data_IF_732898744939
#
_entry.id   IF_732898744939
#
_cell.length_a   1.000
_cell.length_b   1.000
_cell.length_c   1.000
_cell.angle_alpha   90.00
_cell.angle_beta   90.00
_cell.angle_gamma   90.00
#
_symmetry.space_group_name_H-M   'P 1'
#
loop_
_entity.id
_entity.type
_entity.pdbx_description
1 polymer ?
#
# COMPACT_ATOMS: atom_id res chain seq x y z
N UNK A 1 -5.16 -12.80 -9.89
CA UNK A 1 -6.08 -12.53 -9.62
C UNK A 1 -6.52 -14.03 -9.30
N UNK A 2 -6.71 -15.02 -10.51
CA UNK A 2 -7.11 -16.37 -9.74
C UNK A 2 -6.62 -16.84 -8.59
N UNK A 3 -4.91 -16.93 -8.61
CA UNK A 3 -4.69 -17.47 -6.95
C UNK A 3 -4.87 -16.73 -6.02
N UNK A 4 -5.11 -15.39 -6.03
CA UNK A 4 -5.82 -14.70 -4.84
C UNK A 4 -6.92 -14.87 -4.27
N UNK A 5 -7.97 -15.21 -5.54
CA UNK A 5 -8.94 -15.46 -5.18
C UNK A 5 -9.58 -16.88 -4.60
N UNK A 6 -8.86 -17.96 -4.82
CA UNK A 6 -8.61 -19.01 -4.57
C UNK A 6 -8.13 -19.10 -2.89
N UNK A 7 -6.95 -18.13 -3.16
CA UNK A 7 -7.15 -17.88 -1.52
C UNK A 7 -7.63 -17.63 -0.77
N UNK A 8 -8.65 -16.53 -1.26
CA UNK A 8 -9.72 -15.83 -0.64
C UNK A 8 -10.79 -16.78 -0.21
N UNK A 9 -11.26 -18.47 -1.07
CA UNK A 9 -11.59 -19.20 -0.23
C UNK A 9 -10.88 -19.61 1.57
N UNK A 10 -9.88 -19.93 1.33
CA UNK A 10 -8.92 -19.97 2.80
C UNK A 10 -9.17 -19.34 3.30
N UNK A 11 -9.51 -17.85 3.47
CA UNK A 11 -9.80 -16.95 4.45
C UNK A 11 -8.57 -15.98 4.41
N UNK A 12 -7.99 -15.89 3.06
CA UNK A 12 -6.68 -15.15 2.71
C UNK A 12 -7.86 -13.99 3.29
N UNK A 13 -8.46 -13.30 2.30
CA UNK A 13 -8.76 -11.60 2.85
C UNK A 13 -9.18 -11.66 4.17
N UNK A 14 -9.48 -12.07 4.91
CA UNK A 14 -9.89 -12.05 6.24
C UNK A 14 -8.58 -11.82 6.98
N UNK A 15 -7.26 -12.17 6.64
CA UNK A 15 -5.91 -11.36 6.99
C UNK A 15 -5.15 -10.19 6.57
N UNK A 16 -6.14 -9.54 5.59
CA UNK A 16 -6.06 -8.58 5.12
C UNK A 16 -6.43 -7.20 5.87
N UNK A 17 -5.68 -6.27 5.95
CA UNK A 17 -6.59 -5.13 6.58
C UNK A 17 -6.92 -3.89 6.09
N UNK A 18 -8.03 -3.54 6.18
CA UNK A 18 -8.93 -2.16 5.34
C UNK A 18 -7.93 -1.15 5.43
N UNK A 19 -7.89 -0.64 4.36
CA UNK A 19 -7.25 0.39 3.58
C UNK A 19 -7.95 2.11 3.64
N UNK A 20 -7.75 2.44 4.57
CA UNK A 20 -8.35 3.83 4.00
C UNK A 20 -8.06 4.56 2.53
N UNK A 21 -9.27 4.83 1.75
CA UNK A 21 -8.67 5.96 0.77
C UNK A 21 -8.47 6.97 1.28
N UNK A 22 -7.39 8.03 0.57
CA UNK A 22 -6.87 9.00 1.31
C UNK A 22 -7.19 10.01 -0.08
N UNK A 23 -7.20 11.44 0.77
CA UNK A 23 -7.15 12.86 -0.12
C UNK A 23 -5.84 13.01 -0.82
N UNK A 24 -5.66 13.91 -1.80
CA UNK A 24 -4.15 14.33 -1.87
C UNK A 24 -3.40 14.66 -1.11
N UNK A 25 -3.88 15.37 -0.12
CA UNK A 25 -3.08 15.27 1.60
C UNK A 25 -2.34 14.62 2.14
N UNK A 26 -2.96 13.03 1.67
CA UNK A 26 -2.56 11.66 2.47
C UNK A 26 -4.15 11.83 4.02
N UNK A 27 -4.95 12.66 3.75
CA UNK A 27 -5.67 12.71 4.82
C UNK A 27 -6.58 11.69 4.50
N UNK A 28 -7.52 10.81 5.25
CA UNK A 28 -8.13 9.54 5.30
C UNK A 28 -9.67 9.98 5.02
N UNK A 29 -10.27 9.65 3.83
CA UNK A 29 -11.27 10.15 3.39
C UNK A 29 -12.21 9.00 4.17
N UNK A 30 -13.19 8.98 5.12
CA UNK A 30 -14.53 8.23 6.10
C UNK A 30 -15.51 8.39 4.76
N UNK A 31 -16.03 7.17 4.91
CA UNK A 31 -16.81 7.12 4.09
C UNK A 31 -16.96 6.69 2.81
N UNK A 32 -15.83 6.60 2.41
CA UNK A 32 -15.84 6.35 0.76
C UNK A 32 -16.48 4.95 -0.03
N UNK A 33 -17.02 4.78 -0.84
CA UNK A 33 -17.51 3.60 -1.53
C UNK A 33 -16.46 2.98 -1.65
N UNK A 34 -15.96 2.74 -2.19
CA UNK A 34 -14.47 2.21 -2.45
C UNK A 34 -13.65 1.70 -1.53
N UNK A 35 -13.90 0.50 -1.51
CA UNK A 35 -13.30 -0.31 -0.35
C UNK A 35 -11.75 -0.57 -0.60
N UNK A 36 -11.19 -0.70 -0.35
CA UNK A 36 -9.45 -1.24 -0.35
C UNK A 36 -9.27 -2.56 0.64
N UNK A 37 -8.48 -3.33 0.42
CA UNK A 37 -7.83 -4.05 1.84
C UNK A 37 -6.19 -4.55 0.75
N UNK A 38 -5.85 -5.07 1.84
CA UNK A 38 -4.24 -5.21 1.33
C UNK A 38 -3.48 -5.32 2.85
N UNK A 39 -2.18 -5.83 2.43
CA UNK A 39 -0.49 -5.76 3.41
C UNK A 39 0.14 -4.86 3.01
N UNK A 40 0.81 -4.35 4.16
CA UNK A 40 1.82 -3.56 3.84
C UNK A 40 2.85 -4.11 4.42
N UNK A 41 4.23 -3.73 3.86
CA UNK A 41 5.62 -4.11 4.29
C UNK A 41 6.57 -2.75 4.35
N UNK A 42 7.58 -2.76 5.60
CA UNK A 42 8.28 -1.42 5.68
C UNK A 42 9.67 -1.62 6.00
N UNK A 43 10.65 -0.99 5.12
CA UNK A 43 11.86 -1.68 5.85
C UNK A 43 12.56 0.12 5.49
N UNK A 44 13.66 0.42 6.04
CA UNK A 44 14.96 1.14 5.53
C UNK A 44 14.75 1.62 4.27
N UNK A 45 14.00 2.60 4.08
CA UNK A 45 14.07 2.66 2.50
C UNK A 45 13.32 1.76 1.21
N UNK A 46 12.70 0.94 1.75
CA UNK A 46 11.65 -0.02 1.18
C UNK A 46 10.21 0.02 2.17
N UNK A 47 9.53 0.30 1.02
CA UNK A 47 7.60 0.13 1.20
C UNK A 47 7.27 -0.75 0.22
N UNK A 48 6.26 -1.35 0.36
CA UNK A 48 5.26 -2.18 -0.18
C UNK A 48 3.76 -2.43 0.30
N UNK A 49 2.67 -2.23 -0.76
CA UNK A 49 1.45 -2.71 -0.19
C UNK A 49 0.79 -3.19 -1.61
N UNK A 50 0.39 -4.19 -1.19
CA UNK A 50 -0.24 -4.83 -2.34
C UNK A 50 -1.65 -5.44 -1.67
N UNK A 51 -2.68 -5.37 -2.97
CA UNK A 51 -4.03 -6.13 -2.18
C UNK A 51 -5.01 -6.03 -2.96
N UNK A 52 -6.29 -5.59 -2.84
CA UNK A 52 -7.87 -5.48 -3.90
C UNK A 52 -7.92 -4.24 -3.70
N UNK A 53 -8.51 -3.72 -4.82
CA UNK A 53 -9.40 -2.64 -4.88
C UNK A 53 -11.05 -2.97 -4.92
N UNK A 54 -11.96 -3.01 -4.48
CA UNK A 54 -13.35 -3.18 -3.86
C UNK A 54 -14.41 -2.23 -5.15
N UNK A 55 -14.09 -1.94 -6.04
CA UNK A 55 -15.06 -1.04 -6.33
C UNK A 55 -16.81 -1.02 -6.23
N UNK A 56 -17.79 -0.24 -6.10
CA UNK A 56 -19.24 -0.67 -5.85
C UNK A 56 -19.76 -1.22 -7.41
N UNK A 57 -20.40 -2.00 -7.28
CA UNK A 57 -20.60 -2.53 -8.84
C UNK A 57 -20.13 -3.42 -9.61
N UNK A 58 -18.81 -3.34 -9.32
CA UNK A 58 -17.51 -3.89 -10.57
C UNK A 58 -16.47 -4.42 -9.89
N UNK A 59 -15.71 -5.77 -10.94
CA UNK A 59 -14.63 -6.49 -10.46
C UNK A 59 -13.87 -5.75 -9.58
N UNK A 60 -13.17 -6.78 -8.68
CA UNK A 60 -12.02 -6.18 -7.86
C UNK A 60 -11.16 -6.33 -8.62
N UNK A 61 -10.60 -5.47 -8.31
CA UNK A 61 -8.75 -4.80 -8.62
C UNK A 61 -7.43 -5.09 -8.21
N UNK A 62 -6.58 -6.11 -8.69
CA UNK A 62 -5.89 -6.75 -7.61
C UNK A 62 -4.56 -5.55 -8.16
N UNK A 63 -3.71 -5.08 -7.27
CA UNK A 63 -2.82 -4.06 -7.02
C UNK A 63 -1.64 -4.92 -6.42
N UNK A 64 -0.34 -4.32 -6.63
CA UNK A 64 0.88 -4.44 -5.95
C UNK A 64 1.71 -2.76 -6.26
N UNK A 65 2.33 -2.48 -5.08
CA UNK A 65 2.94 -1.17 -5.13
C UNK A 65 4.54 -1.48 -4.29
N UNK A 66 5.58 -1.40 -5.11
CA UNK A 66 7.06 -1.65 -4.03
C UNK A 66 7.62 -0.23 -4.56
N UNK A 67 8.11 0.45 -3.64
CA UNK A 67 8.88 1.86 -3.65
C UNK A 67 10.42 1.30 -2.99
N UNK A 68 11.36 1.49 -3.37
CA UNK A 68 12.85 0.98 -2.72
C UNK A 68 13.66 2.04 -3.55
N UNK A 69 14.36 2.70 -2.35
CA UNK A 69 16.11 3.83 -2.72
C UNK A 69 17.23 2.67 -1.86
N UNK A 70 17.52 1.67 -3.12
CA UNK A 70 18.19 0.47 -2.61
C UNK A 70 19.80 1.29 -2.05
N UNK A 71 19.82 2.60 -2.94
CA UNK A 71 21.36 2.88 -2.43
C UNK A 71 21.32 3.71 -1.35
N UNK A 72 20.15 4.34 -0.76
CA UNK A 72 20.46 5.06 0.63
C UNK A 72 19.81 4.00 1.20
N UNK A 73 19.34 2.75 1.33
CA UNK A 73 19.51 1.80 2.30
C UNK A 73 20.38 0.93 2.39
N UNK A 74 21.45 1.07 1.27
CA UNK A 74 22.58 0.56 1.58
C UNK A 74 23.33 1.62 2.54
N UNK A 75 23.91 2.63 2.00
CA UNK A 75 24.42 3.50 2.56
C UNK A 75 24.57 3.98 4.22
N UNK A 76 22.86 3.08 4.04
CA UNK A 76 22.81 3.25 6.14
C UNK A 76 24.14 2.70 7.18
N UNK A 77 24.92 3.19 8.49
CA UNK A 77 25.42 2.78 9.03
C UNK A 77 24.59 1.71 9.62
N UNK A 78 25.52 1.00 10.88
CA UNK A 78 24.77 -0.09 11.01
C UNK A 78 24.17 0.43 12.31
N UNK A 79 24.87 1.38 13.10
CA UNK A 79 24.09 1.71 13.96
C UNK A 79 23.07 2.80 14.05
N UNK A 80 22.70 3.00 12.71
CA UNK A 80 21.66 3.73 12.15
C UNK A 80 20.46 3.05 11.64
N UNK A 81 20.10 1.63 11.37
CA UNK A 81 19.68 0.85 10.79
C UNK A 81 17.97 0.71 11.42
N UNK A 82 17.75 1.54 12.66
CA UNK A 82 16.77 1.16 13.36
C UNK A 82 16.05 2.23 13.01
N UNK A 83 16.62 3.93 12.77
CA UNK A 83 16.08 4.79 13.00
C UNK A 83 17.04 5.77 11.99
N UNK A 84 16.74 5.03 10.78
CA UNK A 84 18.59 6.38 9.94
C UNK A 84 17.48 7.57 9.59
N UNK A 85 18.68 8.83 9.85
CA UNK A 85 18.11 10.17 8.86
C UNK A 85 17.20 10.09 7.59
N UNK A 86 15.72 10.80 7.87
CA UNK A 86 15.21 10.77 6.49
C UNK A 86 14.55 9.59 6.44
N UNK A 87 14.66 8.61 6.93
CA UNK A 87 13.78 7.34 6.77
C UNK A 87 12.17 7.83 7.15
N UNK A 88 11.72 8.57 8.27
CA UNK A 88 10.68 8.25 8.15
C UNK A 88 9.98 9.26 6.91
N UNK A 89 10.75 10.23 6.69
CA UNK A 89 10.38 11.56 5.43
C UNK A 89 10.02 10.19 3.98
N UNK A 90 10.95 9.73 3.63
CA UNK A 90 10.91 8.43 2.69
C UNK A 90 9.90 8.06 2.84
N UNK A 91 9.90 7.13 3.58
CA UNK A 91 8.45 6.64 3.87
C UNK A 91 6.75 7.01 3.41
N UNK A 92 6.81 8.12 4.75
CA UNK A 92 5.53 9.17 3.88
C UNK A 92 5.44 9.41 2.93
N UNK A 93 6.18 9.60 2.17
CA UNK A 93 6.22 10.33 0.06
C UNK A 93 5.58 9.01 -0.10
N UNK A 94 6.41 7.60 0.38
CA UNK A 94 6.00 6.13 -0.63
C UNK A 94 4.50 6.45 -0.32
N UNK A 95 4.30 6.85 1.18
CA UNK A 95 2.74 6.11 1.45
C UNK A 95 1.97 7.01 0.56
N UNK A 96 2.59 8.14 0.15
CA UNK A 96 1.58 9.58 -0.44
C UNK A 96 1.19 8.90 -1.88
N UNK A 97 2.68 8.40 -2.16
CA UNK A 97 2.40 7.72 -3.70
C UNK A 97 1.49 6.21 -3.72
N UNK A 98 1.41 5.55 -3.06
CA UNK A 98 1.00 4.22 -3.19
C UNK A 98 -1.10 5.03 -2.52
N UNK A 99 -1.17 5.69 -2.19
CA UNK A 99 -2.59 6.20 -2.03
C UNK A 99 -2.67 6.89 -2.98
N UNK A 100 -2.14 7.54 -3.85
CA UNK A 100 -2.60 8.17 -5.08
C UNK A 100 -2.70 7.14 -6.37
N UNK A 101 -1.51 6.57 -6.56
CA UNK A 101 -2.35 5.31 -7.11
C UNK A 101 -3.15 4.76 -7.01
N UNK A 102 -3.59 3.99 -5.89
CA UNK A 102 -5.06 3.67 -5.43
C UNK A 102 -5.96 4.15 -5.62
N UNK A 103 -6.05 5.76 -5.61
CA UNK A 103 -7.17 6.71 -5.69
C UNK A 103 -7.40 6.42 -7.67
N UNK A 104 -5.93 6.76 -8.09
CA UNK A 104 -6.58 6.52 -9.67
C UNK A 104 -6.78 5.37 -10.10
N UNK A 105 -6.01 4.07 -10.14
CA UNK A 105 -7.22 2.99 -10.43
C UNK A 105 -8.31 2.41 -9.72
N UNK A 106 -8.72 2.72 -8.53
CA UNK A 106 -9.97 3.08 -8.07
C UNK A 106 -10.99 4.01 -9.68
N UNK A 107 -10.46 5.18 -9.48
CA UNK A 107 -11.68 5.72 -10.73
C UNK A 107 -11.68 5.18 -12.05
N UNK A 108 -10.92 3.82 -12.23
CA UNK A 108 -10.68 3.16 -13.80
C UNK A 108 -11.43 2.23 -13.74
N UNK A 109 -12.44 1.79 -12.90
CA UNK A 109 -13.30 0.82 -12.18
C UNK A 109 -14.49 1.05 -12.44
#
# INVERSE_FOLDING_TARGET
MRALRAGDRMGLRGVLRNIGMRDDAGKAIKGHPVKVVGKSGTLNFVSGLAGFIQPVGGQDLCFAIFSADAARREAVPMGEREDPPGGDAWVRRAHVLQARLISRWAGMV
#
